data_IF_933894800944
#
_entry.id   IF_933894800944
#
_cell.length_a   1.000
_cell.length_b   1.000
_cell.length_c   1.000
_cell.angle_alpha   90.00
_cell.angle_beta   90.00
_cell.angle_gamma   90.00
#
_symmetry.space_group_name_H-M   'P 1'
#
loop_
_entity.id
_entity.type
_entity.pdbx_description
1 polymer ?
#
# COMPACT_ATOMS: atom_id res chain seq x y z
N UNK A 1 -7.04 -26.27 7.77
CA UNK A 1 -7.27 -25.94 6.53
C UNK A 1 -6.39 -25.33 5.77
N UNK A 2 -5.57 -25.82 5.33
CA UNK A 2 -3.91 -25.18 4.74
C UNK A 2 -4.52 -23.34 4.50
N UNK A 3 -3.26 -22.88 4.82
CA UNK A 3 -2.97 -21.78 4.85
C UNK A 3 -3.00 -21.20 3.28
N UNK A 4 -4.25 -20.86 2.73
CA UNK A 4 -3.75 -19.94 1.41
C UNK A 4 -2.58 -19.00 1.38
N UNK A 5 -1.64 -18.91 0.37
CA UNK A 5 -1.00 -17.74 -0.21
C UNK A 5 -1.42 -16.62 -0.45
N UNK A 6 -1.78 -15.30 0.17
CA UNK A 6 -2.63 -14.20 -0.14
C UNK A 6 -1.24 -13.16 -0.86
N UNK A 7 -0.23 -13.69 -0.76
CA UNK A 7 0.87 -12.55 -0.83
C UNK A 7 0.80 -12.24 -2.25
N UNK A 8 1.23 -11.01 -2.63
CA UNK A 8 1.56 -10.48 -3.84
C UNK A 8 2.72 -10.66 -4.54
N UNK A 9 3.05 -11.21 -5.57
CA UNK A 9 4.47 -11.07 -6.09
C UNK A 9 4.38 -9.96 -6.37
N UNK A 10 6.22 -9.35 -6.48
CA UNK A 10 7.03 -7.86 -6.77
C UNK A 10 5.81 -6.91 -7.89
N UNK A 11 5.60 -7.81 -9.13
CA UNK A 11 4.99 -7.61 -10.22
C UNK A 11 3.52 -6.83 -9.87
N UNK A 12 2.89 -7.61 -9.00
CA UNK A 12 1.40 -7.68 -9.16
C UNK A 12 1.35 -6.49 -8.04
N UNK A 13 2.54 -5.88 -6.61
CA UNK A 13 2.00 -4.92 -6.15
C UNK A 13 3.04 -4.24 -7.08
N UNK A 14 3.52 -3.90 -8.04
CA UNK A 14 3.90 -2.81 -8.93
C UNK A 14 2.73 -1.88 -9.87
N UNK A 15 2.11 -3.62 -9.99
CA UNK A 15 0.65 -2.72 -10.74
C UNK A 15 -0.35 -2.29 -9.95
N UNK A 16 -0.26 -2.94 -8.95
CA UNK A 16 -1.66 -2.25 -7.95
C UNK A 16 -1.66 -0.77 -7.64
N UNK A 17 0.40 -0.66 -7.14
CA UNK A 17 0.60 0.82 -6.71
C UNK A 17 0.75 1.49 -7.62
N UNK A 18 0.63 1.52 -9.03
CA UNK A 18 0.30 2.51 -10.29
C UNK A 18 -0.58 2.48 -10.35
N UNK A 19 -1.82 1.83 -10.35
CA UNK A 19 -3.31 1.83 -10.87
C UNK A 19 -3.88 3.10 -9.28
N UNK A 20 -3.23 3.04 -8.00
CA UNK A 20 -3.68 3.51 -6.84
C UNK A 20 -3.41 5.02 -7.29
N UNK A 21 -4.31 5.84 -7.37
CA UNK A 21 -4.47 7.46 -7.08
C UNK A 21 -3.92 8.06 -6.26
N UNK A 22 -4.37 7.52 -4.80
CA UNK A 22 -4.10 8.01 -3.66
C UNK A 22 -3.47 6.99 -2.58
N UNK A 23 -3.26 7.07 -1.71
CA UNK A 23 -2.54 6.58 -0.59
C UNK A 23 -2.42 7.18 0.89
N UNK A 24 -2.22 6.25 2.09
CA UNK A 24 -1.65 7.21 3.40
C UNK A 24 -0.38 6.84 3.47
N UNK A 25 -0.07 7.72 3.46
CA UNK A 25 1.85 8.00 4.56
C UNK A 25 1.31 8.19 5.54
N UNK A 26 2.27 6.77 6.22
CA UNK A 26 2.57 7.23 7.56
C UNK A 26 3.77 7.18 7.55
N UNK A 27 4.48 8.24 9.05
CA UNK A 27 5.20 8.49 9.26
C UNK A 27 5.45 8.34 11.18
N UNK A 28 6.77 8.52 11.72
CA UNK A 28 7.08 9.33 12.95
C UNK A 28 7.18 10.88 13.49
N UNK A 29 6.64 11.11 13.91
CA UNK A 29 6.75 12.36 14.23
C UNK A 29 8.01 12.89 15.20
N UNK A 30 8.31 14.40 15.41
CA UNK A 30 9.61 14.75 16.21
C UNK A 30 9.62 13.79 17.69
N UNK A 31 8.22 13.49 17.95
CA UNK A 31 8.36 12.67 19.41
C UNK A 31 8.11 11.38 19.30
N UNK A 32 8.48 10.70 18.39
CA UNK A 32 7.90 9.56 17.85
C UNK A 32 6.72 9.44 17.65
N UNK A 33 5.62 10.06 17.68
CA UNK A 33 4.55 9.27 17.88
C UNK A 33 3.99 9.30 16.14
N UNK A 34 3.12 8.26 15.78
CA UNK A 34 2.71 7.64 14.66
C UNK A 34 2.11 9.16 14.29
N UNK A 35 2.13 9.29 13.25
CA UNK A 35 1.09 10.44 12.00
C UNK A 35 0.65 9.74 10.75
N UNK A 36 -0.54 10.15 10.11
CA UNK A 36 -0.60 9.60 8.71
C UNK A 36 -1.10 10.81 8.06
N UNK A 37 -1.04 11.10 6.49
CA UNK A 37 -1.62 12.16 6.18
C UNK A 37 -2.10 11.38 4.64
N UNK A 38 -3.15 12.17 4.17
CA UNK A 38 -3.45 11.54 3.05
C UNK A 38 -2.62 12.08 1.66
N UNK A 39 -2.40 11.34 0.56
CA UNK A 39 -1.36 11.81 -0.54
C UNK A 39 -2.03 11.24 -2.00
N UNK A 40 -2.10 12.09 -2.77
CA UNK A 40 -2.02 11.63 -4.12
C UNK A 40 -0.63 10.76 -4.24
N UNK A 41 -0.86 9.71 -5.13
CA UNK A 41 0.06 8.64 -5.64
C UNK A 41 0.43 8.58 -6.74
N UNK A 42 1.34 8.38 -7.16
CA UNK A 42 1.46 8.00 -8.73
C UNK A 42 2.71 6.79 -8.91
N UNK A 43 2.32 5.64 -9.62
CA UNK A 43 3.39 4.72 -9.30
C UNK A 43 4.36 4.92 -10.09
N UNK A 44 5.72 4.81 -10.22
CA UNK A 44 6.91 5.00 -11.05
C UNK A 44 7.60 3.77 -11.21
N UNK A 45 7.84 2.87 -11.79
CA UNK A 45 8.32 2.14 -12.16
C UNK A 45 9.66 1.19 -11.58
N UNK A 46 9.97 2.14 -10.31
CA UNK A 46 11.20 2.24 -9.45
C UNK A 46 10.42 2.41 -8.12
N UNK A 47 9.74 3.14 -8.14
CA UNK A 47 8.97 4.07 -6.35
C UNK A 47 7.98 4.85 -6.86
N UNK A 48 8.08 5.54 -5.74
CA UNK A 48 6.19 6.17 -6.03
C UNK A 48 6.48 7.79 -5.56
N UNK A 49 6.28 8.58 -6.60
CA UNK A 49 5.76 10.16 -6.49
C UNK A 49 4.27 10.23 -5.37
N UNK A 50 4.80 11.46 -4.71
CA UNK A 50 3.84 11.54 -3.49
C UNK A 50 3.32 13.35 -3.96
N UNK A 51 2.13 13.54 -3.92
CA UNK A 51 2.01 14.66 -3.61
C UNK A 51 1.36 14.91 -2.45
N UNK A 52 1.15 16.15 -1.92
CA UNK A 52 0.54 16.24 -0.52
C UNK A 52 -0.87 16.54 -0.93
N UNK A 53 -2.17 15.66 -0.63
CA UNK A 53 -3.78 16.15 -0.76
C UNK A 53 -4.38 16.59 -0.06
N UNK A 54 -3.29 17.28 1.11
CA UNK A 54 -4.10 18.52 1.97
C UNK A 54 -3.38 19.45 2.62
N UNK A 55 -3.30 20.15 2.74
CA UNK A 55 -2.65 21.60 3.51
C UNK A 55 -1.37 21.32 4.51
N UNK A 56 -1.13 20.01 4.64
CA UNK A 56 0.07 19.49 5.75
C UNK A 56 1.22 18.93 4.51
N UNK A 57 1.99 19.68 5.00
CA UNK A 57 3.71 19.14 4.37
C UNK A 57 4.03 17.85 4.25
N UNK A 58 4.73 17.01 3.05
CA UNK A 58 5.04 16.14 3.61
C UNK A 58 6.25 16.17 4.67
N UNK A 59 6.66 14.82 5.46
CA UNK A 59 7.85 14.98 6.51
C UNK A 59 9.28 15.26 5.57
N UNK A 60 10.12 15.62 6.32
CA UNK A 60 11.08 15.83 6.15
C UNK A 60 12.00 15.02 4.92
N UNK A 61 13.16 15.34 4.30
CA UNK A 61 13.67 13.95 3.26
C UNK A 61 14.38 13.30 4.06
N UNK A 62 14.63 12.19 3.93
CA UNK A 62 15.61 10.98 4.90
C UNK A 62 14.55 10.52 5.52
N UNK A 63 12.85 11.09 6.16
CA UNK A 63 11.96 10.17 6.94
C UNK A 63 11.88 8.88 6.91
N UNK A 64 11.64 8.11 7.63
CA UNK A 64 11.33 6.41 7.50
C UNK A 64 9.94 6.70 6.97
N UNK A 65 9.19 5.95 6.26
CA UNK A 65 7.78 6.12 5.87
C UNK A 65 7.22 5.04 5.28
N UNK A 66 5.82 4.96 5.65
CA UNK A 66 4.99 3.61 5.22
C UNK A 66 4.12 4.29 4.20
N UNK A 67 3.57 3.81 2.87
CA UNK A 67 2.45 4.04 1.93
C UNK A 67 1.54 3.30 2.15
N UNK A 68 0.20 3.43 2.59
CA UNK A 68 -0.60 2.60 2.73
C UNK A 68 -1.69 2.66 1.21
N UNK A 69 -2.19 1.46 0.96
CA UNK A 69 -2.52 1.21 -0.68
C UNK A 69 -3.82 0.12 0.43
N UNK A 70 -5.27 0.52 -0.46
CA UNK A 70 -6.24 -0.13 -0.31
C UNK A 70 -6.96 -0.04 -1.25
N UNK A 71 -7.74 -1.48 -1.53
CA UNK A 71 -8.64 -1.44 -2.48
C UNK A 71 -9.71 -2.51 -2.35
N UNK A 72 -10.95 -2.32 -1.78
CA UNK A 72 -11.95 -3.39 -1.43
C UNK A 72 -13.22 -2.81 -2.38
N UNK A 73 -12.94 -3.89 -3.50
CA UNK A 73 -14.20 -3.94 -4.74
C UNK A 73 -15.10 -5.01 -4.14
N UNK A 74 -14.67 -5.65 -2.85
CA UNK A 74 -15.88 -6.48 -2.38
C UNK A 74 -15.53 -6.79 -0.75
N UNK A 75 -16.28 -7.82 -0.02
CA UNK A 75 -16.25 -7.90 1.47
C UNK A 75 -15.24 -9.07 1.79
N UNK A 76 -15.44 -9.83 0.88
CA UNK A 76 -14.29 -10.98 0.94
C UNK A 76 -13.20 -10.63 -0.30
N UNK A 77 -12.77 -9.46 -0.58
CA UNK A 77 -12.32 -9.18 -2.06
C UNK A 77 -11.00 -8.14 -1.72
N UNK A 78 -10.68 -7.72 -0.57
CA UNK A 78 -9.54 -6.57 -0.05
C UNK A 78 -8.38 -7.19 -0.66
N UNK A 79 -8.12 -5.84 -1.09
CA UNK A 79 -5.96 -5.87 -1.52
C UNK A 79 -5.60 -4.72 -0.86
N UNK A 80 -4.25 -4.83 -0.11
CA UNK A 80 -3.30 -3.87 0.04
C UNK A 80 -2.22 -4.04 -0.10
N UNK A 81 -1.40 -3.15 -0.23
CA UNK A 81 0.50 -3.37 0.09
C UNK A 81 0.13 -1.48 0.72
N UNK A 82 1.39 -2.22 1.51
CA UNK A 82 2.29 -1.64 2.55
C UNK A 82 3.82 -1.38 1.82
N UNK A 83 3.71 0.05 1.45
CA UNK A 83 5.29 0.31 0.49
C UNK A 83 6.41 1.04 2.08
N UNK A 84 7.31 0.38 2.26
CA UNK A 84 7.91 1.01 3.53
C UNK A 84 9.28 1.67 2.49
N UNK A 85 9.52 2.98 2.84
CA UNK A 85 11.08 3.05 2.74
C UNK A 85 11.48 4.45 2.82
N UNK A 86 11.79 5.34 2.65
CA UNK A 86 12.27 6.72 2.62
C UNK A 86 12.04 7.83 1.93
N UNK A 87 11.61 9.28 2.48
CA UNK A 87 11.65 10.00 1.31
C UNK A 87 12.56 10.75 0.66
N UNK A 88 12.54 10.93 -0.32
CA UNK A 88 13.47 11.96 -0.97
C UNK A 88 13.09 12.86 -1.83
N UNK A 89 13.08 14.02 -1.30
CA UNK A 89 11.67 15.20 -1.87
C UNK A 89 10.45 14.27 -1.90
N UNK A 90 9.56 14.29 -3.29
CA UNK A 90 8.35 14.01 -3.09
C UNK A 90 8.44 12.35 -3.74
N UNK A 91 9.53 12.13 -3.54
CA UNK A 91 9.25 10.57 -3.76
C UNK A 91 9.73 9.26 -2.84
N UNK A 92 9.12 8.40 -2.75
CA UNK A 92 9.54 7.56 -1.76
C UNK A 92 10.73 6.56 -2.82
N UNK A 93 12.11 6.36 -1.61
CA UNK A 93 12.70 5.38 -2.13
C UNK A 93 12.46 4.15 -1.48
N UNK A 94 12.43 2.87 -2.16
CA UNK A 94 11.49 1.97 -1.71
C UNK A 94 12.46 0.64 -1.11
N UNK A 95 12.62 0.53 0.71
CA UNK A 95 13.46 -0.67 0.97
C UNK A 95 12.68 -1.99 0.88
N UNK A 96 11.33 -1.96 1.23
CA UNK A 96 10.64 -3.20 1.24
C UNK A 96 8.97 -2.53 0.78
N UNK A 97 8.57 -4.48 0.92
CA UNK A 97 7.00 -4.36 0.68
C UNK A 97 6.45 -5.15 1.03
N UNK A 98 5.22 -4.89 1.94
CA UNK A 98 4.15 -6.33 2.42
C UNK A 98 2.79 -5.76 1.73
N UNK A 99 2.27 -6.86 1.44
CA UNK A 99 1.13 -7.05 0.84
C UNK A 99 0.11 -8.27 1.13
N UNK A 100 -1.14 -8.85 0.71
CA UNK A 100 -2.22 -9.33 0.54
C UNK A 100 -2.62 -8.95 -0.30
N UNK A 101 -3.57 -9.68 -1.26
CA UNK A 101 -4.74 -10.07 -1.56
C UNK A 101 -5.64 -11.17 -1.55
N UNK A 102 -6.77 -10.96 -0.66
CA UNK A 102 -7.48 -12.00 -0.35
C UNK A 102 -8.95 -12.76 -1.38
N UNK A 103 -8.96 -12.28 -2.65
CA UNK A 103 -9.06 -12.46 -3.98
C UNK A 103 -8.46 -13.45 -4.26
N UNK A 104 -7.40 -13.87 -3.84
CA UNK A 104 -6.61 -15.19 -3.87
C UNK A 104 -6.99 -16.42 -3.45
N UNK A 105 -8.07 -16.36 -2.43
CA UNK A 105 -8.91 -17.15 -1.50
C UNK A 105 -10.13 -17.85 -2.20
N UNK A 106 -9.92 -19.05 -2.71
CA UNK A 106 -11.07 -19.42 -3.18
C UNK A 106 -12.54 -19.31 -2.72
N UNK A 107 -13.66 -18.88 -3.42
CA UNK A 107 -14.72 -19.07 -3.29
C UNK A 107 -14.92 -20.96 -1.81
N UNK A 108 -15.47 -21.01 -1.19
CA UNK A 108 -16.48 -21.98 -0.44
C UNK A 108 -17.05 -22.88 -1.70
N UNK A 109 -17.05 -24.15 -1.93
CA UNK A 109 -17.56 -24.94 -2.74
C UNK A 109 -18.50 -25.06 -1.87
N UNK A 110 -20.54 -24.86 -2.33
CA UNK A 110 -21.58 -24.83 -1.41
C UNK A 110 -21.70 -26.53 -1.89
N UNK A 111 -21.51 -26.90 -0.62
CA UNK A 111 -21.95 -28.57 -0.29
C UNK A 111 -23.14 -29.04 -1.20
N UNK A 112 -23.69 -28.66 -1.42
CA UNK A 112 -25.18 -28.59 -2.31
C UNK A 112 -24.98 -28.84 -3.92
N UNK A 113 -23.79 -29.30 -4.18
CA UNK A 113 -23.81 -29.41 -6.35
C UNK A 113 -23.19 -30.82 -6.31
N UNK A 114 -23.24 -31.65 -5.75
CA UNK A 114 -23.28 -33.03 -5.22
C UNK A 114 -24.66 -33.65 -5.23
#
# INVERSE_FOLDING_TARGET
>A
MPRHDVRMTPAEVDAFVQDEEAGVLAHLDEHGDPTAILVGSRGLGTGVALTAATARPLPPDGTQVCVAYEREPSYSGVRAALVLGRLAGDHVVVDRTISFDFGKIPAPVREDDN
#
